data_IF_223898598167
#
_entry.id   IF_223898598167
#
_cell.length_a   1.000
_cell.length_b   1.000
_cell.length_c   1.000
_cell.angle_alpha   90.00
_cell.angle_beta   90.00
_cell.angle_gamma   90.00
#
_symmetry.space_group_name_H-M   'P 1'
#
loop_
_entity.id
_entity.type
_entity.pdbx_description
1 polymer ?
#
# COMPACT_ATOMS: atom_id res chain seq x y z
N UNK A 1 29.95 4.90 13.27
CA UNK A 1 28.47 5.00 12.51
C UNK A 1 27.92 6.24 13.36
N UNK A 2 27.51 7.21 12.57
CA UNK A 2 26.25 8.45 13.45
C UNK A 2 25.11 7.89 13.54
N UNK A 3 24.82 7.75 15.20
CA UNK A 3 23.27 7.11 15.48
C UNK A 3 22.14 7.95 14.40
N UNK A 4 22.73 9.09 13.84
CA UNK A 4 21.83 10.06 13.08
C UNK A 4 21.55 9.08 11.74
N UNK A 5 22.99 9.07 11.00
CA UNK A 5 23.01 8.27 9.59
C UNK A 5 22.11 7.08 10.05
N UNK A 6 22.39 6.57 10.73
CA UNK A 6 21.64 5.09 11.27
C UNK A 6 20.48 4.90 11.08
N UNK A 7 19.46 6.09 11.74
CA UNK A 7 18.11 6.17 11.95
C UNK A 7 17.43 6.67 10.50
N UNK A 8 18.60 7.65 9.63
CA UNK A 8 17.59 8.12 8.68
C UNK A 8 18.07 6.29 7.32
N UNK A 9 18.55 6.04 7.36
CA UNK A 9 19.07 5.12 6.58
C UNK A 9 18.44 3.76 6.71
N UNK A 10 17.54 3.46 7.83
CA UNK A 10 17.07 2.49 8.34
C UNK A 10 15.45 2.99 7.86
N UNK A 11 14.74 4.38 8.10
CA UNK A 11 13.91 5.08 8.16
C UNK A 11 13.82 4.99 6.37
N UNK A 12 14.56 5.50 5.80
CA UNK A 12 14.28 5.21 4.39
C UNK A 12 14.15 3.95 3.66
N UNK A 13 14.84 3.19 3.96
CA UNK A 13 14.99 1.50 3.75
C UNK A 13 13.72 1.25 3.89
N UNK A 14 13.33 1.36 5.12
CA UNK A 14 11.66 0.73 5.40
C UNK A 14 10.58 1.40 4.69
N UNK A 15 10.85 2.78 4.26
CA UNK A 15 9.60 3.43 3.56
C UNK A 15 9.50 3.61 2.09
N UNK A 16 10.83 3.53 1.48
CA UNK A 16 11.06 2.69 0.14
C UNK A 16 10.55 1.11 -0.13
N UNK A 17 10.95 0.43 0.79
CA UNK A 17 10.73 -0.98 0.81
C UNK A 17 9.11 -1.47 1.02
N UNK A 18 8.53 -0.39 2.00
CA UNK A 18 7.06 -0.82 2.33
C UNK A 18 6.54 -0.30 0.53
N UNK A 19 7.01 0.78 0.33
CA UNK A 19 6.09 1.37 -0.71
C UNK A 19 6.22 0.39 -2.27
N UNK A 20 7.72 -0.12 -2.30
CA UNK A 20 7.80 -0.91 -3.53
C UNK A 20 6.93 -2.25 -3.51
N UNK A 21 6.97 -2.99 -1.99
CA UNK A 21 6.30 -4.33 -2.01
C UNK A 21 4.61 -3.20 -2.09
N UNK A 22 3.82 -2.51 -1.85
CA UNK A 22 2.79 -2.00 -2.06
C UNK A 22 2.61 -1.94 -3.75
N UNK A 23 3.42 -0.95 -4.19
CA UNK A 23 3.23 -1.01 -5.64
C UNK A 23 3.07 -2.31 -6.25
N UNK A 24 4.18 -3.55 -6.00
CA UNK A 24 3.84 -4.58 -6.64
C UNK A 24 3.14 -5.52 -6.55
N UNK A 25 2.58 -5.09 -4.99
CA UNK A 25 1.19 -5.61 -4.54
C UNK A 25 -0.26 -5.43 -4.96
N UNK A 26 -0.68 -3.91 -5.47
CA UNK A 26 -1.42 -3.57 -6.30
C UNK A 26 -1.40 -4.06 -7.91
N UNK A 27 0.06 -4.22 -8.44
CA UNK A 27 -0.83 -4.64 -9.82
C UNK A 27 -0.30 -6.01 -9.72
N UNK A 28 0.32 -7.00 -8.65
CA UNK A 28 0.08 -8.59 -8.62
C UNK A 28 -0.93 -8.61 -8.36
N UNK A 29 -2.16 -8.29 -7.31
CA UNK A 29 -3.64 -8.68 -7.17
C UNK A 29 -4.67 -8.13 -8.23
N UNK A 30 -4.21 -7.01 -9.06
CA UNK A 30 -5.12 -6.74 -9.81
C UNK A 30 -4.89 -7.30 -11.21
N UNK A 31 -3.73 -7.68 -11.53
CA UNK A 31 -3.72 -8.49 -12.34
C UNK A 31 -3.98 -10.37 -12.41
N UNK A 32 -4.26 -10.51 -11.34
CA UNK A 32 -4.62 -12.32 -10.93
C UNK A 32 -3.51 -12.99 -11.03
N UNK A 33 -2.45 -12.60 -10.24
CA UNK A 33 -1.20 -13.11 -10.11
C UNK A 33 -0.99 -13.25 -9.38
N UNK A 34 -1.67 -12.78 -8.21
CA UNK A 34 -1.40 -13.18 -6.14
C UNK A 34 -2.90 -14.05 -6.08
N UNK A 35 -3.62 -14.35 -6.52
CA UNK A 35 -4.92 -15.44 -6.75
C UNK A 35 -5.07 -14.63 -5.00
N UNK A 36 -6.43 -15.62 -4.78
CA UNK A 36 -7.16 -15.45 -4.03
C UNK A 36 -6.49 -16.11 -2.79
N UNK A 37 -6.04 -15.16 -1.62
CA UNK A 37 -4.92 -16.18 -0.83
C UNK A 37 -5.11 -15.47 0.67
N UNK A 38 -5.11 -16.64 1.72
CA UNK A 38 -4.92 -16.16 2.96
C UNK A 38 -3.89 -14.93 3.67
N UNK A 39 -2.82 -14.81 3.14
CA UNK A 39 -1.55 -14.05 3.17
C UNK A 39 -1.58 -12.58 2.88
N UNK A 40 -1.43 -12.18 1.60
CA UNK A 40 -1.73 -10.49 1.54
C UNK A 40 -3.06 -10.83 0.12
N UNK A 41 -3.19 -9.13 0.07
CA UNK A 41 -4.23 -8.86 -0.98
C UNK A 41 -5.15 -8.01 0.26
N UNK A 42 -6.46 -8.08 0.19
CA UNK A 42 -7.38 -6.88 0.40
C UNK A 42 -8.52 -8.58 0.94
N UNK A 43 -8.25 -8.83 1.91
CA UNK A 43 -9.10 -10.27 2.77
C UNK A 43 -10.15 -10.25 3.78
N UNK A 44 -11.36 -9.15 3.20
CA UNK A 44 -12.83 -9.18 3.43
C UNK A 44 -13.51 -9.88 2.91
N UNK A 45 -14.60 -10.01 3.41
CA UNK A 45 -15.30 -11.92 3.25
C UNK A 45 -15.87 -11.24 1.72
N UNK A 46 -16.24 -9.76 1.73
CA UNK A 46 -16.89 -9.73 0.42
C UNK A 46 -15.71 -9.91 -0.83
N UNK A 47 -13.93 -9.88 -0.35
CA UNK A 47 -13.23 -10.33 -1.66
C UNK A 47 -12.71 -11.59 -2.01
N UNK A 48 -13.22 -12.27 -0.53
CA UNK A 48 -12.55 -13.59 -0.36
C UNK A 48 -14.11 -14.47 -1.16
N UNK A 49 -15.34 -14.34 -1.21
CA UNK A 49 -16.24 -14.60 -1.33
C UNK A 49 -16.03 -15.62 -2.96
N UNK A 50 -15.38 -14.94 -3.97
CA UNK A 50 -14.77 -15.65 -5.54
C UNK A 50 -13.81 -14.98 -6.10
N UNK A 51 -13.21 -15.65 -7.07
CA UNK A 51 -12.10 -15.36 -7.61
C UNK A 51 -12.34 -14.24 -8.83
N UNK A 52 -13.39 -14.45 -9.00
CA UNK A 52 -14.23 -12.55 -9.83
C UNK A 52 -14.30 -11.69 -8.71
N UNK A 53 -14.84 -11.61 -7.15
CA UNK A 53 -14.56 -10.94 -6.35
C UNK A 53 -13.32 -10.26 -6.03
N UNK A 54 -12.81 -11.15 -5.74
CA UNK A 54 -10.88 -11.15 -5.52
C UNK A 54 -10.26 -9.78 -6.97
N UNK A 55 -10.83 -10.50 -7.82
CA UNK A 55 -10.07 -9.73 -9.48
C UNK A 55 -10.81 -7.94 -9.48
N UNK A 56 -11.93 -8.24 -8.96
CA UNK A 56 -12.74 -6.65 -9.53
C UNK A 56 -12.58 -5.60 -7.65
N UNK A 57 -12.04 -6.67 -6.59
CA UNK A 57 -11.61 -5.20 -5.94
C UNK A 57 -10.20 -5.21 -6.03
N UNK A 58 -9.67 -5.59 -6.50
CA UNK A 58 -8.29 -5.72 -6.63
C UNK A 58 -7.97 -4.67 -7.71
N UNK A 59 -9.07 -4.95 -8.44
CA UNK A 59 -8.58 -4.18 -9.63
C UNK A 59 -9.05 -2.17 -9.52
N UNK A 60 -10.06 -2.61 -8.45
CA UNK A 60 -10.77 -1.36 -8.33
C UNK A 60 -9.79 -0.33 -7.62
N UNK A 61 -9.37 -1.47 -6.04
CA UNK A 61 -8.28 -0.52 -5.20
C UNK A 61 -7.01 -0.62 -5.84
N UNK A 62 -6.55 -0.83 -7.23
CA UNK A 62 -5.12 -0.47 -7.35
C UNK A 62 -5.09 0.65 -7.72
N UNK A 63 -5.75 1.59 -7.94
CA UNK A 63 -5.39 3.50 -7.49
C UNK A 63 -4.81 3.54 -6.75
N UNK A 64 -5.63 3.49 -5.49
CA UNK A 64 -5.54 4.12 -4.36
C UNK A 64 -4.38 3.09 -3.86
N UNK A 65 -4.38 2.25 -4.04
CA UNK A 65 -2.83 1.37 -3.80
C UNK A 65 -1.63 1.45 -4.10
N UNK A 66 -1.83 2.25 -5.41
CA UNK A 66 -0.49 2.79 -5.91
C UNK A 66 0.00 3.96 -5.33
N UNK A 67 -0.93 5.13 -5.32
CA UNK A 67 -0.84 6.17 -4.72
C UNK A 67 -0.46 5.67 -3.26
N UNK A 68 -0.80 5.04 -2.19
CA UNK A 68 -0.03 4.76 -1.35
C UNK A 68 1.09 4.27 -0.89
N UNK A 69 1.46 3.57 -2.49
CA UNK A 69 3.02 3.46 -2.69
C UNK A 69 3.73 4.14 -2.42
N UNK A 70 3.50 5.03 -3.79
CA UNK A 70 4.20 6.03 -4.08
C UNK A 70 4.75 7.30 -2.69
N UNK A 71 3.41 7.68 -2.00
CA UNK A 71 3.55 8.47 -0.33
C UNK A 71 4.57 8.04 0.27
N UNK A 72 4.69 6.94 0.61
CA UNK A 72 5.52 6.25 1.29
C UNK A 72 7.00 5.93 0.71
N UNK A 73 6.95 6.09 -0.75
CA UNK A 73 8.47 5.89 -1.57
C UNK A 73 8.58 7.92 -1.35
N UNK A 74 8.15 8.88 -1.78
CA UNK A 74 8.45 10.16 -1.41
C UNK A 74 8.84 10.58 -0.49
N UNK A 75 7.78 10.20 0.59
CA UNK A 75 8.11 10.51 2.35
C UNK A 75 9.58 10.02 3.07
N UNK A 76 10.88 9.46 1.86
CA UNK A 76 11.73 8.73 2.27
C UNK A 76 12.89 9.88 1.56
N UNK A 77 12.49 10.99 0.51
CA UNK A 77 13.43 11.82 0.09
C UNK A 77 14.68 12.82 1.09
N UNK A 78 13.77 13.13 2.35
CA UNK A 78 14.32 13.76 3.09
C UNK A 78 15.59 13.22 3.66
N UNK A 79 14.81 12.10 3.65
CA UNK A 79 16.65 11.30 4.40
C UNK A 79 18.07 11.14 3.98
N UNK A 80 18.17 11.58 2.37
CA UNK A 80 18.98 11.91 1.56
C UNK A 80 19.50 12.99 1.62
N UNK A 81 18.95 14.10 2.17
CA UNK A 81 19.30 15.63 2.30
C UNK A 81 19.80 15.76 3.19
N UNK A 82 20.58 17.49 3.61
CA UNK A 82 21.11 17.62 4.42
C UNK A 82 20.37 18.56 5.61
N UNK A 83 19.22 17.74 6.00
CA UNK A 83 18.16 18.75 6.81
C UNK A 83 18.12 18.12 7.85
N UNK A 84 17.50 18.49 9.25
CA UNK A 84 17.02 17.81 10.22
C UNK A 84 16.59 16.70 10.36
N UNK A 85 16.83 16.11 11.80
CA UNK A 85 16.43 14.32 11.80
C UNK A 85 14.69 14.91 11.71
N UNK A 86 15.06 15.66 12.80
CA UNK A 86 13.62 16.04 13.07
C UNK A 86 12.30 15.79 11.19
N UNK A 87 12.47 16.63 10.42
CA UNK A 87 12.32 16.88 9.26
C UNK A 87 11.91 15.74 8.49
N UNK A 88 13.10 14.69 8.76
CA UNK A 88 12.99 13.31 8.13
C UNK A 88 11.85 12.49 8.67
N UNK A 89 11.91 12.41 9.79
CA UNK A 89 10.99 11.81 10.90
C UNK A 89 9.33 12.44 10.82
N UNK A 90 9.26 13.67 10.35
CA UNK A 90 8.47 14.09 10.38
C UNK A 90 7.19 14.01 8.85
N UNK A 91 7.98 13.85 7.98
CA UNK A 91 7.98 13.60 6.28
C UNK A 91 7.57 11.86 6.64
N UNK A 92 8.48 11.24 7.56
CA UNK A 92 8.08 9.42 6.80
C UNK A 92 6.93 9.03 8.16
N UNK A 93 6.38 9.86 9.51
CA UNK A 93 5.10 9.86 9.92
C UNK A 93 3.71 10.11 8.84
N UNK A 94 3.87 11.33 8.64
CA UNK A 94 2.94 11.84 7.23
C UNK A 94 2.99 10.35 6.02
N UNK A 95 3.95 10.53 5.80
CA UNK A 95 3.95 9.14 4.34
C UNK A 95 3.29 7.64 4.79
N UNK A 96 3.54 7.64 5.87
CA UNK A 96 3.03 6.53 6.69
C UNK A 96 1.70 6.52 6.86
N UNK A 97 1.12 7.62 7.47
CA UNK A 97 -0.44 7.93 7.40
C UNK A 97 -0.99 8.22 6.36
N UNK A 98 -0.31 8.40 5.59
CA UNK A 98 -0.94 8.61 3.82
C UNK A 98 -1.49 7.31 3.40
N UNK A 99 0.01 6.09 3.58
CA UNK A 99 -0.05 5.22 2.80
C UNK A 99 -1.31 3.99 3.43
N UNK A 100 -0.87 4.34 5.15
CA UNK A 100 -2.38 3.89 6.03
C UNK A 100 -3.93 4.48 5.08
N UNK A 101 -3.80 5.39 5.28
CA UNK A 101 -5.59 6.21 5.25
C UNK A 101 -5.84 5.51 3.33
N UNK A 102 -4.51 6.04 2.10
CA UNK A 102 -5.14 5.27 1.05
C UNK A 102 -5.15 3.34 0.90
N UNK A 103 -4.21 2.54 1.93
CA UNK A 103 -4.94 1.37 1.81
C UNK A 103 -6.24 1.05 2.26
N UNK A 104 -6.60 2.00 3.51
CA UNK A 104 -7.67 1.44 4.04
C UNK A 104 -8.92 2.00 3.05
N UNK A 105 -8.64 2.96 2.30
CA UNK A 105 -9.71 3.74 1.32
C UNK A 105 -9.80 2.59 -0.45
N UNK A 106 -8.67 2.11 -0.67
CA UNK A 106 -8.44 1.11 -1.59
C UNK A 106 -9.28 -0.27 -0.84
N UNK A 107 -9.17 -0.37 0.55
CA UNK A 107 -9.98 -1.97 0.67
C UNK A 107 -11.23 -1.75 0.58
N UNK A 108 -11.90 -0.42 1.60
CA UNK A 108 -13.22 0.28 1.28
C UNK A 108 -14.07 0.46 -0.66
N UNK A 109 -13.24 0.52 -1.45
CA UNK A 109 -13.37 0.88 -2.46
C UNK A 109 -13.55 -0.86 -3.34
N UNK A 110 -12.92 -1.65 -2.78
CA UNK A 110 -12.17 -3.16 -3.68
C UNK A 110 -13.56 -3.74 -2.83
N UNK A 111 -13.66 -3.76 -1.64
CA UNK A 111 -14.68 -4.45 -0.94
C UNK A 111 -16.51 -4.18 -1.52
N UNK A 112 -16.56 -2.79 -1.72
CA UNK A 112 -17.87 -2.02 -2.45
C UNK A 112 -18.10 -2.79 -3.41
N UNK A 113 -16.68 -2.67 -4.53
CA UNK A 113 -16.87 -3.31 -5.70
C UNK A 113 -17.32 -5.41 -5.89
N UNK A 114 -16.66 -5.37 -4.91
CA UNK A 114 -16.96 -7.14 -4.68
C UNK A 114 -18.48 -6.97 -4.38
N UNK A 115 -19.01 -6.53 -3.31
CA UNK A 115 -20.29 -6.55 -2.78
C UNK A 115 -21.24 -6.38 -4.08
N UNK A 116 -21.25 -5.39 -4.45
CA UNK A 116 -21.92 -5.21 -5.77
C UNK A 116 -21.83 -5.95 -7.00
N UNK A 117 -20.90 -7.41 -6.51
CA UNK A 117 -20.72 -8.48 -7.70
C UNK A 117 -21.90 -9.39 -7.78
N UNK A 118 -22.76 -8.84 -8.65
CA UNK A 118 -24.32 -10.51 -8.57
C UNK A 118 -23.03 -11.11 -9.13
N UNK A 119 -24.16 -12.29 -8.29
CA UNK A 119 -23.66 -13.98 -8.97
C UNK A 119 -24.47 -13.75 -10.03
N UNK A 120 -24.04 -14.27 -11.31
CA UNK A 120 -25.04 -14.60 -12.40
C UNK A 120 -25.59 -15.95 -12.07
N UNK A 121 -27.01 -15.31 -12.15
CA UNK A 121 -28.28 -16.61 -11.95
C UNK A 121 -28.39 -17.59 -12.69
#
# INVERSE_FOLDING_TARGET
MDEDLVARAVLAVVMVGAGALVLWMAGAAASGRLGRNPIAGIRLPSTMASDDAWLVAHRAAKRPTVVAGWCAIVSAIPAVLPVPLAVVTTAVLAGAAALLGFVLYGAKVGSRAATNLRPEG
#
